data_IF_809310719944
#
_entry.id   IF_809310719944
#
_cell.length_a   1.000
_cell.length_b   1.000
_cell.length_c   1.000
_cell.angle_alpha   90.00
_cell.angle_beta   90.00
_cell.angle_gamma   90.00
#
_symmetry.space_group_name_H-M   'P 1'
#
loop_
_entity.id
_entity.type
_entity.pdbx_description
1 polymer ?
#
# COMPACT_ATOMS: atom_id res chain seq x y z
N UNK A 1 -10.89 8.41 -19.53
CA UNK A 1 -9.91 8.64 -20.71
C UNK A 1 -9.19 7.07 -20.20
N UNK A 2 -9.13 6.65 -21.61
CA UNK A 2 -8.60 5.13 -21.47
C UNK A 2 -6.81 5.79 -21.40
N UNK A 3 -6.09 4.50 -20.67
CA UNK A 3 -4.41 4.67 -20.36
C UNK A 3 -4.01 4.47 -21.49
N UNK A 4 -3.51 5.08 -22.47
CA UNK A 4 -2.32 4.88 -23.70
C UNK A 4 -0.80 4.06 -23.24
N UNK A 5 -0.86 3.08 -23.85
CA UNK A 5 0.77 2.82 -23.37
C UNK A 5 1.66 2.85 -24.76
N UNK A 6 3.28 3.50 -24.56
CA UNK A 6 3.22 3.58 -25.42
C UNK A 6 4.17 2.47 -26.18
N UNK A 7 4.16 1.55 -25.66
CA UNK A 7 4.71 -0.04 -25.88
C UNK A 7 4.73 -0.76 -25.01
N UNK A 8 4.65 -2.08 -25.63
CA UNK A 8 4.58 -3.74 -25.09
C UNK A 8 5.14 -3.51 -23.90
N UNK A 9 6.57 -3.35 -23.52
CA UNK A 9 7.01 -3.25 -22.33
C UNK A 9 6.68 -2.51 -21.28
N UNK A 10 5.97 -0.77 -21.67
CA UNK A 10 5.48 0.08 -20.36
C UNK A 10 4.19 -1.26 -20.62
N UNK A 11 3.25 -1.68 -21.58
CA UNK A 11 1.99 -2.86 -20.64
C UNK A 11 2.52 -3.55 -19.53
N UNK A 12 3.10 -4.43 -19.82
CA UNK A 12 4.47 -5.19 -19.07
C UNK A 12 4.79 -4.75 -17.88
N UNK A 13 5.60 -3.71 -17.44
CA UNK A 13 5.47 -2.92 -16.59
C UNK A 13 4.35 -2.55 -15.81
N UNK A 14 3.43 -1.86 -16.61
CA UNK A 14 2.48 -1.29 -15.33
C UNK A 14 1.00 -2.98 -14.84
N UNK A 15 1.07 -3.88 -15.69
CA UNK A 15 0.25 -4.82 -15.14
C UNK A 15 1.07 -6.03 -14.26
N UNK A 16 2.67 -5.65 -13.80
CA UNK A 16 3.23 -5.85 -12.89
C UNK A 16 3.15 -5.11 -11.87
N UNK A 17 3.46 -4.25 -11.94
CA UNK A 17 3.06 -3.08 -10.96
C UNK A 17 2.09 -3.23 -10.26
N UNK A 18 0.92 -3.39 -10.49
CA UNK A 18 -0.28 -4.00 -10.28
C UNK A 18 -0.68 -5.31 -9.62
N UNK A 19 -0.20 -6.04 -10.26
CA UNK A 19 -0.09 -7.32 -9.39
C UNK A 19 0.53 -7.15 -8.26
N UNK A 20 1.62 -6.17 -8.33
CA UNK A 20 2.57 -6.45 -6.92
C UNK A 20 1.59 -5.65 -5.81
N UNK A 21 0.60 -4.21 -6.08
CA UNK A 21 -0.06 -3.69 -5.32
C UNK A 21 -1.40 -4.58 -4.81
N UNK A 22 -1.92 -5.70 -5.40
CA UNK A 22 -2.86 -6.45 -5.65
C UNK A 22 -2.40 -7.09 -4.09
N UNK A 23 -1.33 -8.24 -4.57
CA UNK A 23 -0.62 -9.07 -3.45
C UNK A 23 -0.14 -8.51 -2.27
N UNK A 24 0.43 -7.32 -2.18
CA UNK A 24 0.65 -6.63 -1.14
C UNK A 24 -1.04 -5.99 -0.36
N UNK A 25 -1.87 -5.49 -1.18
CA UNK A 25 -3.31 -5.48 -0.40
C UNK A 25 -3.86 -6.43 0.19
N UNK A 26 -3.28 -7.88 -0.44
CA UNK A 26 -4.00 -8.99 0.36
C UNK A 26 -2.87 -9.63 1.57
N UNK A 27 -1.87 -8.73 1.73
CA UNK A 27 -1.24 -9.25 2.81
C UNK A 27 -0.25 -10.23 2.05
N UNK A 28 -0.07 -10.69 0.81
CA UNK A 28 0.77 -11.85 0.54
C UNK A 28 2.33 -11.45 0.36
N UNK A 29 2.61 -10.59 0.48
CA UNK A 29 3.87 -9.90 0.15
C UNK A 29 4.11 -8.47 1.27
N UNK A 30 5.30 -8.51 2.03
CA UNK A 30 5.32 -7.44 3.10
C UNK A 30 6.48 -6.22 1.92
N UNK A 31 6.12 -5.14 2.77
CA UNK A 31 6.79 -3.86 2.32
C UNK A 31 7.81 -4.22 1.46
N UNK A 32 8.94 -5.09 2.22
CA UNK A 32 10.33 -5.38 1.62
C UNK A 32 10.33 -6.18 0.48
N UNK A 33 9.45 -7.21 0.47
CA UNK A 33 9.37 -7.88 -0.63
C UNK A 33 8.75 -7.23 -1.96
N UNK A 34 8.41 -6.03 -1.88
CA UNK A 34 6.72 -5.55 -2.95
C UNK A 34 8.47 -4.66 -3.44
N UNK A 35 9.43 -3.93 -2.57
CA UNK A 35 10.31 -3.34 -2.34
C UNK A 35 11.33 -3.97 -3.53
N UNK A 36 12.02 -5.03 -3.26
CA UNK A 36 12.89 -6.12 -4.12
C UNK A 36 12.15 -6.63 -5.19
N UNK A 37 10.53 -6.82 -5.41
CA UNK A 37 10.34 -7.39 -6.95
C UNK A 37 9.82 -5.72 -7.94
N UNK A 38 9.91 -4.68 -7.41
CA UNK A 38 9.97 -3.80 -8.31
C UNK A 38 11.68 -2.94 -8.16
N UNK A 39 12.40 -3.72 -7.90
CA UNK A 39 13.94 -2.83 -8.27
C UNK A 39 13.55 -1.33 -6.87
N UNK A 40 12.90 -1.10 -6.48
CA UNK A 40 12.85 0.01 -5.35
C UNK A 40 13.43 -0.25 -4.12
N UNK A 41 14.32 0.97 -3.30
CA UNK A 41 13.85 0.97 -2.26
C UNK A 41 12.74 1.03 -1.43
N UNK A 42 13.01 0.94 0.13
CA UNK A 42 11.90 0.30 0.85
C UNK A 42 10.91 1.46 0.78
N UNK A 43 11.69 2.95 0.81
CA UNK A 43 11.42 4.11 1.08
C UNK A 43 10.56 4.44 0.10
N UNK A 44 11.19 3.92 -1.31
CA UNK A 44 10.56 4.56 -2.61
C UNK A 44 8.95 3.95 -2.99
N UNK A 45 9.07 1.97 -2.30
CA UNK A 45 7.82 1.51 -2.37
C UNK A 45 6.98 1.92 -1.58
N UNK A 46 7.40 2.49 -0.23
CA UNK A 46 6.21 2.87 0.67
C UNK A 46 5.73 4.05 0.16
N UNK A 47 6.37 5.06 0.20
CA UNK A 47 5.88 6.80 -0.51
C UNK A 47 5.44 6.64 -2.03
N UNK A 48 6.38 6.44 -2.58
CA UNK A 48 6.15 6.76 -4.25
C UNK A 48 4.76 5.77 -4.47
N UNK A 49 5.22 4.52 -4.43
CA UNK A 49 4.55 3.34 -4.96
C UNK A 49 3.27 3.16 -4.69
N UNK A 50 3.23 3.06 -3.11
CA UNK A 50 1.81 2.84 -2.55
C UNK A 50 1.29 4.12 -2.17
N UNK A 51 2.35 5.05 -2.08
CA UNK A 51 1.15 6.36 -1.51
C UNK A 51 0.87 7.38 -2.57
N UNK A 52 1.64 6.63 -4.19
CA UNK A 52 0.38 7.12 -5.58
C UNK A 52 -0.73 6.85 -5.62
N UNK A 53 -0.75 5.55 -5.33
CA UNK A 53 -1.47 4.53 -5.41
C UNK A 53 -3.03 5.03 -4.17
N UNK A 54 -2.98 5.19 -3.27
CA UNK A 54 -3.71 5.63 -1.95
C UNK A 54 -3.78 4.23 -1.37
N UNK A 55 -2.61 3.18 -1.33
CA UNK A 55 -2.91 1.83 -0.66
C UNK A 55 -2.86 2.41 0.65
N UNK A 56 -3.75 1.87 1.35
CA UNK A 56 -3.53 1.89 3.13
C UNK A 56 -2.66 0.78 3.12
N UNK A 57 -2.14 0.99 4.60
CA UNK A 57 -0.65 -0.07 5.20
C UNK A 57 -1.84 -0.58 6.13
N UNK A 58 -2.73 -0.46 6.49
CA UNK A 58 -4.30 -1.57 7.12
C UNK A 58 -5.03 -1.91 6.21
N UNK A 59 -4.43 -3.66 6.07
CA UNK A 59 -5.33 -4.64 5.35
C UNK A 59 -6.20 -4.45 6.85
N UNK A 60 -7.43 -4.10 6.18
CA UNK A 60 -8.55 -4.26 7.35
C UNK A 60 -10.19 -4.48 6.58
N UNK A 61 -11.04 -5.39 6.83
CA UNK A 61 -12.25 -5.23 6.56
C UNK A 61 -12.94 -4.08 7.24
N UNK A 62 -13.51 -3.10 6.53
CA UNK A 62 -14.31 -1.91 7.49
C UNK A 62 -14.60 -2.05 8.78
N UNK A 63 -14.84 -3.18 9.15
CA UNK A 63 -14.99 -3.46 10.49
C UNK A 63 -14.02 -3.27 11.34
N UNK A 64 -12.65 -4.13 11.06
CA UNK A 64 -11.91 -4.51 11.51
C UNK A 64 -10.73 -3.18 11.47
N UNK A 65 -10.81 -2.06 10.29
CA UNK A 65 -10.62 -1.02 10.43
C UNK A 65 -11.31 0.44 11.58
N UNK A 66 -12.17 0.14 11.78
CA UNK A 66 -13.18 0.77 12.91
C UNK A 66 -12.43 0.54 13.95
N UNK A 67 -12.56 -0.63 14.48
CA UNK A 67 -11.71 -1.28 15.54
C UNK A 67 -10.53 -0.53 15.65
N UNK A 68 -10.22 -1.02 15.31
CA UNK A 68 -7.87 -0.14 14.71
C UNK A 68 -8.11 1.20 15.38
N UNK A 69 -9.25 2.08 14.70
CA UNK A 69 -9.33 3.48 14.28
C UNK A 69 -9.66 3.84 16.14
N UNK A 70 -10.72 2.98 16.64
CA UNK A 70 -11.07 3.16 17.81
C UNK A 70 -9.82 2.92 18.66
N UNK A 71 -8.89 1.61 18.65
CA UNK A 71 -7.75 1.69 19.74
C UNK A 71 -6.99 2.48 19.86
N UNK A 72 -6.77 3.17 18.27
CA UNK A 72 -5.49 4.46 18.27
C UNK A 72 -6.26 5.88 19.12
N UNK A 73 -7.39 5.90 19.04
CA UNK A 73 -7.97 7.48 19.98
C UNK A 73 -8.34 7.27 20.76
N UNK A 74 -8.62 5.71 21.67
CA UNK A 74 -8.35 5.78 23.39
C UNK A 74 -6.80 6.23 23.68
N UNK A 75 -6.03 4.98 22.43
CA UNK A 75 -4.46 5.34 23.47
C UNK A 75 -4.46 6.98 23.49
N UNK A 76 -4.37 7.55 22.09
CA UNK A 76 -4.27 9.32 22.10
C UNK A 76 -4.93 9.93 23.55
N UNK A 77 -5.97 9.93 23.53
CA UNK A 77 -6.84 10.30 24.60
C UNK A 77 -6.46 9.99 25.82
N UNK A 78 -5.71 8.89 25.95
CA UNK A 78 -5.23 8.55 27.53
C UNK A 78 -3.82 9.31 27.28
N UNK A 79 -2.86 9.34 26.56
CA UNK A 79 -1.78 10.00 26.67
C UNK A 79 -1.87 11.85 27.05
N UNK A 80 -3.11 12.03 25.86
CA UNK A 80 -3.21 13.61 26.35
C UNK A 80 -3.85 13.92 27.85
N UNK A 81 -4.16 13.07 28.79
CA UNK A 81 -4.40 12.89 29.61
C UNK A 81 -3.22 13.27 31.09
N UNK A 82 -2.10 12.69 30.75
CA UNK A 82 -0.93 12.62 31.20
C UNK A 82 -0.11 14.16 31.08
#
# INVERSE_FOLDING_TARGET
MGVYYSSLQQLQQAVYEDFIAQEFQKGHISLGQGAQLLGLTYEQFLKDFLGSRRISFISGTPAELAVENWREQAWLTELLRR
#
